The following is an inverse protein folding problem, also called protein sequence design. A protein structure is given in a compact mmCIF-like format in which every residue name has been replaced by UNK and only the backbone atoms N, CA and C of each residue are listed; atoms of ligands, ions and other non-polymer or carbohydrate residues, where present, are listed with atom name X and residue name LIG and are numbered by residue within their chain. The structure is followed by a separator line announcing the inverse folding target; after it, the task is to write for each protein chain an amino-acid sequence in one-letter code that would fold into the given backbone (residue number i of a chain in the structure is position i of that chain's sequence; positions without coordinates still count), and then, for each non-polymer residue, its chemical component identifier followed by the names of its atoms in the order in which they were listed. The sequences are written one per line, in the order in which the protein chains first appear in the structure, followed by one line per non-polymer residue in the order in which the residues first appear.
data_IF_455461476094
#
_entry.id   IF_455461476094
#
_cell.length_a   1.000
_cell.length_b   1.000
_cell.length_c   1.000
_cell.angle_alpha   90.00
_cell.angle_beta   90.00
_cell.angle_gamma   90.00
#
_symmetry.space_group_name_H-M   'P 1'
#
loop_
_entity.id
_entity.type
_entity.pdbx_description
1 polymer ?
#
# COMPACT_ATOMS: atom_id res chain seq x y z
N UNK A 1 0.86 -10.48 0.42
CA UNK A 1 0.75 -12.35 0.77
C UNK A 1 1.94 -12.88 -0.09
N UNK A 2 2.14 -12.65 -1.43
CA UNK A 2 2.82 -13.15 -2.89
C UNK A 2 4.77 -12.93 -2.21
N UNK A 3 4.92 -11.07 -2.80
CA UNK A 3 5.85 -10.65 -2.33
C UNK A 3 6.72 -10.95 -0.75
N UNK A 4 5.96 -11.39 0.26
CA UNK A 4 6.65 -11.70 1.41
C UNK A 4 6.40 -12.99 1.79
N UNK A 5 5.94 -13.98 0.87
CA UNK A 5 6.01 -15.26 0.34
C UNK A 5 7.63 -15.71 -0.29
N UNK A 6 7.32 -14.67 -1.16
CA UNK A 6 8.54 -15.54 -1.83
C UNK A 6 10.23 -14.84 -1.39
N UNK A 7 9.94 -13.41 -0.25
CA UNK A 7 11.15 -13.54 0.66
C UNK A 7 11.56 -14.42 1.60
N UNK A 8 10.44 -15.31 2.36
CA UNK A 8 10.29 -16.23 2.64
C UNK A 8 10.91 -17.71 2.26
N UNK A 9 10.78 -17.96 0.93
CA UNK A 9 11.79 -18.92 0.03
C UNK A 9 13.05 -18.72 0.03
N UNK A 10 13.40 -17.74 -0.04
CA UNK A 10 15.00 -17.04 -0.30
C UNK A 10 15.29 -16.91 1.43
N UNK A 11 14.92 -17.50 2.07
CA UNK A 11 15.53 -16.99 3.73
C UNK A 11 16.89 -17.63 4.15
N UNK A 12 17.59 -18.39 2.97
CA UNK A 12 18.90 -19.22 3.48
C UNK A 12 19.59 -17.85 2.64
N UNK A 13 19.06 -17.09 1.86
CA UNK A 13 20.34 -15.57 1.17
C UNK A 13 20.14 -14.55 2.05
N UNK A 14 18.87 -14.35 2.73
CA UNK A 14 18.80 -13.28 3.68
C UNK A 14 19.26 -13.88 4.99
N UNK A 15 19.45 -14.82 5.88
CA UNK A 15 19.91 -15.22 6.92
C UNK A 15 21.06 -14.77 7.18
N UNK A 16 22.20 -15.12 6.42
CA UNK A 16 23.24 -14.23 6.11
C UNK A 16 23.62 -12.87 5.83
N UNK A 17 22.95 -12.00 5.96
CA UNK A 17 22.99 -10.59 4.94
C UNK A 17 22.07 -9.50 6.10
N UNK A 18 22.63 -9.05 7.56
CA UNK A 18 22.31 -8.06 8.12
C UNK A 18 21.63 -6.73 7.84
N UNK A 19 22.40 -6.48 6.42
CA UNK A 19 21.98 -5.17 5.57
C UNK A 19 20.62 -5.17 5.09
N UNK A 20 20.18 -6.71 4.64
CA UNK A 20 18.84 -7.28 3.96
C UNK A 20 18.02 -7.09 5.24
N UNK A 21 18.53 -7.99 6.37
CA UNK A 21 17.56 -7.96 7.43
C UNK A 21 16.89 -6.46 8.18
N UNK A 22 18.12 -5.57 8.17
CA UNK A 22 18.12 -4.24 8.84
C UNK A 22 17.10 -3.25 7.88
N UNK A 23 16.79 -4.22 6.76
CA UNK A 23 16.41 -2.92 5.28
C UNK A 23 14.25 -3.33 5.79
N UNK A 24 14.52 -4.76 5.75
CA UNK A 24 13.10 -5.17 5.84
C UNK A 24 12.73 -5.04 7.25
N UNK A 25 13.28 -5.35 8.15
CA UNK A 25 12.59 -5.03 9.12
C UNK A 25 12.36 -3.04 9.61
N UNK A 26 12.92 -1.94 8.90
CA UNK A 26 13.24 -0.79 8.99
C UNK A 26 11.64 -0.50 8.24
N UNK A 27 11.63 -1.07 7.16
CA UNK A 27 10.51 -0.89 5.86
C UNK A 27 9.11 -1.30 6.24
N UNK A 28 9.03 -3.17 6.86
CA UNK A 28 8.38 -3.58 7.43
C UNK A 28 7.55 -3.01 8.78
N UNK A 29 8.40 -2.02 9.82
CA UNK A 29 8.15 -1.01 10.80
C UNK A 29 7.62 0.30 10.62
N UNK A 30 7.89 0.82 9.57
CA UNK A 30 7.32 2.27 8.41
C UNK A 30 6.13 1.89 8.17
N UNK A 31 5.67 0.55 7.62
CA UNK A 31 4.55 -0.02 6.38
C UNK A 31 3.65 0.11 7.93
N UNK A 32 4.05 -1.33 8.81
CA UNK A 32 2.58 -1.33 9.91
C UNK A 32 2.18 0.00 10.44
N UNK A 33 3.17 0.86 10.83
CA UNK A 33 2.51 1.80 11.67
C UNK A 33 1.73 2.92 10.32
N UNK A 34 2.37 3.13 9.59
CA UNK A 34 1.91 4.58 8.74
C UNK A 34 0.20 3.62 8.26
N UNK A 35 0.45 2.39 7.90
CA UNK A 35 -1.02 2.20 7.17
C UNK A 35 -1.91 1.87 8.60
N UNK A 36 -1.84 1.69 9.63
CA UNK A 36 -2.45 1.33 11.08
C UNK A 36 -3.00 2.67 10.93
N UNK A 37 -2.09 3.72 11.28
CA UNK A 37 -2.35 4.99 11.81
C UNK A 37 -3.37 5.70 10.61
N UNK A 38 -3.28 5.37 9.27
CA UNK A 38 -4.30 5.62 8.71
C UNK A 38 -5.74 4.93 8.59
N UNK A 39 -5.58 3.36 9.28
CA UNK A 39 -7.21 3.04 9.36
C UNK A 39 -7.82 3.46 10.37
N UNK A 40 -7.00 4.67 11.31
CA UNK A 40 -7.97 4.96 12.96
C UNK A 40 -9.08 5.91 12.24
N UNK A 41 -8.97 6.44 10.55
CA UNK A 41 -9.74 8.05 10.66
C UNK A 41 -11.07 7.27 9.51
N UNK A 42 -10.34 6.12 8.83
CA UNK A 42 -11.22 6.16 7.62
C UNK A 42 -12.71 5.62 7.69
N UNK A 43 -13.35 5.84 6.56
CA UNK A 43 -14.97 5.51 7.17
C UNK A 43 -15.77 4.70 6.48
N UNK A 44 -15.07 4.17 5.06
CA UNK A 44 -15.23 3.12 4.11
C UNK A 44 -14.80 1.63 5.29
N UNK A 45 -15.24 0.53 5.29
CA UNK A 45 -15.25 -0.84 5.91
C UNK A 45 -14.36 -1.25 5.14
N UNK A 46 -14.27 -1.57 3.98
CA UNK A 46 -13.51 -2.22 3.03
C UNK A 46 -11.97 -1.59 3.01
N UNK A 47 -11.95 -0.29 3.22
CA UNK A 47 -10.55 0.87 3.20
C UNK A 47 -9.94 0.02 4.81
N UNK A 48 -10.42 0.13 6.10
CA UNK A 48 -10.39 0.11 7.01
C UNK A 48 -9.97 -1.19 7.23
N UNK A 49 -10.57 -2.77 6.53
CA UNK A 49 -9.74 -3.69 6.71
C UNK A 49 -8.64 -3.89 5.63
N UNK A 50 -8.70 -3.27 4.23
CA UNK A 50 -7.68 -3.08 3.63
C UNK A 50 -6.40 -2.49 4.21
N UNK A 51 -6.17 -1.69 4.74
CA UNK A 51 -5.24 -1.18 5.61
C UNK A 51 -4.64 -1.86 7.10
N UNK A 52 -5.53 -2.80 7.28
CA UNK A 52 -5.30 -3.33 8.74
C UNK A 52 -4.47 -4.85 7.69
N UNK A 53 -4.71 -5.10 6.69
CA UNK A 53 -3.98 -6.28 5.97
C UNK A 53 -2.90 -5.57 5.67
N UNK A 54 -2.83 -4.88 5.29
CA UNK A 54 -1.12 -3.92 5.14
C UNK A 54 -0.26 -3.67 5.91
N UNK A 55 -1.07 -3.29 7.32
CA UNK A 55 0.09 -3.38 8.58
C UNK A 55 0.24 -4.54 8.95
N UNK A 56 -0.85 -6.06 8.39
CA UNK A 56 -0.35 -7.44 9.60
C UNK A 56 1.00 -7.56 8.13
N UNK A 57 0.63 -7.22 6.55
CA UNK A 57 2.05 -7.52 6.06
C UNK A 57 3.37 -6.89 6.36
N UNK A 58 3.43 -5.19 6.76
CA UNK A 58 4.06 -4.92 7.25
C UNK A 58 4.84 -5.47 8.58
N UNK A 59 3.78 -6.48 9.30
CA UNK A 59 4.42 -7.19 10.74
C UNK A 59 5.51 -8.29 10.49
N UNK A 60 4.36 -8.81 9.04
CA UNK A 60 5.12 -10.16 8.40
C UNK A 60 6.76 -9.64 8.05
N UNK A 61 6.62 -8.32 7.31
CA UNK A 61 8.06 -7.78 6.97
C UNK A 61 8.95 -7.99 7.90
N UNK A 62 8.51 -7.22 9.33
CA UNK A 62 9.45 -7.08 10.49
C UNK A 62 10.17 -8.37 10.86
N UNK A 63 9.07 -9.63 10.67
CA UNK A 63 9.39 -11.24 11.40
C UNK A 63 10.47 -11.37 9.90
N UNK A 64 10.75 -11.42 8.60
CA UNK A 64 11.77 -11.92 8.22
C UNK A 64 12.91 -11.28 8.70
N UNK A 65 12.87 -9.54 9.18
CA UNK A 65 13.58 -8.81 9.19
C UNK A 65 14.85 -9.27 10.89
N UNK A 66 13.77 -10.02 11.55
CA UNK A 66 14.41 -10.41 12.88
C UNK A 66 14.57 -11.98 12.44
N UNK A 67 15.22 -12.52 11.66
CA UNK A 67 15.23 -13.90 10.94
C UNK A 67 14.29 -14.93 11.45
N UNK A 68 13.33 -14.71 11.45
CA UNK A 68 12.22 -15.26 11.71
C UNK A 68 11.11 -16.26 10.22
N UNK A 69 11.47 -16.44 9.41
CA UNK A 69 10.50 -17.04 8.41
C UNK A 69 9.49 -17.56 8.88
N UNK A 70 9.96 -18.94 9.29
CA UNK A 70 8.63 -19.80 9.96
C UNK A 70 7.49 -18.70 10.57
N UNK A 71 7.68 -18.20 11.50
CA UNK A 71 6.87 -17.39 12.37
C UNK A 71 6.24 -16.22 10.92
N UNK A 72 6.26 -15.48 10.18
CA UNK A 72 6.13 -14.93 9.34
C UNK A 72 5.45 -16.20 8.57
N UNK A 73 5.57 -17.08 8.04
CA UNK A 73 4.94 -17.88 7.29
C UNK A 73 3.58 -18.12 7.96
N UNK A 74 3.86 -19.02 8.95
CA UNK A 74 2.50 -19.33 9.74
C UNK A 74 1.54 -18.00 10.24
N UNK A 75 2.12 -16.96 10.23
CA UNK A 75 1.34 -15.69 9.98
C UNK A 75 0.42 -15.35 9.22
N UNK A 76 1.02 -16.03 8.02
CA UNK A 76 0.44 -15.62 6.68
C UNK A 76 -0.58 -16.46 7.04
N UNK A 77 -0.52 -17.91 7.14
CA UNK A 77 -1.42 -18.95 7.19
C UNK A 77 -3.02 -18.43 8.19
N UNK A 78 -2.22 -18.36 9.57
CA UNK A 78 -3.09 -17.36 10.72
C UNK A 78 -4.07 -16.27 10.01
N UNK A 79 -3.44 -15.53 9.58
CA UNK A 79 -3.98 -14.53 8.73
C UNK A 79 -5.07 -14.17 7.68
N UNK A 80 -4.84 -15.68 6.77
CA UNK A 80 -5.55 -15.89 5.72
C UNK A 80 -7.03 -15.76 6.44
N UNK A 81 -7.35 -16.71 7.31
CA UNK A 81 -9.17 -17.00 7.87
C UNK A 81 -9.53 -16.19 8.11
N UNK A 82 -8.67 -15.17 9.41
CA UNK A 82 -9.47 -14.31 9.91
C UNK A 82 -9.56 -12.73 9.18
N UNK A 83 -9.08 -12.59 8.21
CA UNK A 83 -9.26 -11.60 7.14
C UNK A 83 -9.91 -11.92 6.39
N UNK A 84 -9.93 -13.15 5.52
CA UNK A 84 -11.21 -13.63 4.81
C UNK A 84 -12.63 -13.41 5.05
N UNK A 85 -12.73 -13.52 6.26
CA UNK A 85 -13.81 -13.63 6.98
C UNK A 85 -14.61 -12.48 7.15
N UNK A 86 -13.23 -11.54 8.28
CA UNK A 86 -13.77 -10.12 8.08
C UNK A 86 -14.63 -9.42 6.60
N UNK A 87 -13.26 -10.04 5.52
CA UNK A 87 -14.15 -9.19 4.60
C UNK A 87 -15.43 -9.34 3.86
N UNK A 88 -15.67 -11.20 4.34
CA UNK A 88 -16.92 -11.76 3.90
C UNK A 88 -18.54 -11.07 4.96
N UNK A 89 -17.59 -11.13 6.06
CA UNK A 89 -19.00 -10.02 6.99
C UNK A 89 -18.69 -8.69 6.36
N UNK A 90 -17.91 -8.07 6.62
CA UNK A 90 -18.34 -6.69 5.22
C UNK A 90 -19.12 -6.59 4.26
N UNK A 91 -18.99 -7.55 3.45
CA UNK A 91 -19.61 -7.97 2.50
C UNK A 91 -21.23 -8.46 2.46
N UNK A 92 -21.61 -9.30 3.45
CA UNK A 92 -22.70 -9.22 4.10
C UNK A 92 -23.37 -7.81 4.44
N UNK A 93 -22.74 -7.24 5.40
CA UNK A 93 -23.08 -5.62 5.84
C UNK A 93 -23.56 -5.11 4.62
N UNK A 94 -22.87 -4.61 3.62
CA UNK A 94 -23.02 -4.11 2.40
C UNK A 94 -24.21 -4.43 1.63
N UNK A 95 -24.18 -5.95 1.56
CA UNK A 95 -25.35 -6.08 0.85
C UNK A 95 -26.73 -5.74 1.30
N UNK A 96 -26.52 -6.63 2.93
CA UNK A 96 -27.90 -6.03 3.22
C UNK A 96 -28.33 -4.82 4.14
N UNK A 97 -27.51 -3.55 3.67
CA UNK A 97 -27.52 -2.42 3.91
C UNK A 97 -27.60 -1.67 2.06
N UNK A 98 -27.99 -2.43 0.98
CA UNK A 98 -28.51 -1.71 -0.01
C UNK A 98 -26.83 -1.26 -0.94
N UNK A 99 -25.72 -1.48 -0.68
CA UNK A 99 -24.55 -1.19 -1.21
C UNK A 99 -23.63 0.07 -0.29
N UNK A 100 -24.83 0.40 1.21
CA UNK A 100 -23.96 1.47 1.49
C UNK A 100 -22.07 0.32 2.56
N UNK A 101 -21.34 1.83 2.36
CA UNK A 101 -19.91 1.08 2.87
C UNK A 101 -19.28 1.95 4.07
N UNK A 102 -20.29 3.10 3.98
CA UNK A 102 -19.61 4.35 5.01
C UNK A 102 -20.29 3.39 6.77
N UNK A 103 -19.50 3.64 7.17
CA UNK A 103 -19.52 3.02 8.57
C UNK A 103 -20.37 4.34 9.40
N UNK A 104 -20.51 5.34 9.41
CA UNK A 104 -20.80 6.59 9.96
C UNK A 104 -22.45 6.00 9.34
N UNK A 105 -23.39 5.51 8.53
CA UNK A 105 -24.26 5.01 8.19
C UNK A 105 -24.41 3.73 8.38
N UNK A 106 -23.90 3.00 9.01
CA UNK A 106 -24.40 2.00 9.82
C UNK A 106 -25.08 2.10 11.55
N UNK A 107 -24.81 0.54 12.05
CA UNK A 107 -25.62 1.15 13.92
C UNK A 107 -26.62 -0.02 14.31
N UNK A 108 -26.21 -0.52 15.35
CA UNK A 108 -27.56 -1.03 15.71
C UNK A 108 -27.63 -2.87 15.19
N UNK A 109 -26.66 -2.97 14.36
CA UNK A 109 -26.45 -4.27 13.29
C UNK A 109 -26.11 -5.75 14.50
N UNK A 110 -26.33 -5.33 15.77
CA UNK A 110 -25.63 -6.55 16.78
C UNK A 110 -26.63 -8.10 16.71
N UNK A 111 -27.97 -7.07 17.32
CA UNK A 111 -29.58 -7.57 16.80
C UNK A 111 -29.91 -8.12 15.59
N UNK A 112 -29.40 -7.30 14.15
CA UNK A 112 -30.28 -7.27 13.25
C UNK A 112 -30.00 -8.56 12.25
N UNK A 113 -28.30 -8.50 12.91
CA UNK A 113 -27.44 -9.56 11.50
C UNK A 113 -26.46 -10.73 12.97
N UNK A 114 -27.28 -11.47 13.34
CA UNK A 114 -26.62 -11.92 14.56
C UNK A 114 -25.46 -12.70 14.60
N UNK A 115 -25.63 -13.33 13.32
CA UNK A 115 -24.20 -14.48 12.91
C UNK A 115 -23.27 -13.73 12.11
N UNK A 116 -23.74 -12.72 11.37
CA UNK A 116 -22.38 -12.10 10.87
C UNK A 116 -21.23 -10.91 11.64
N UNK A 117 -22.46 -10.77 12.88
CA UNK A 117 -21.79 -10.11 13.95
C UNK A 117 -21.08 -10.46 15.38
N UNK A 118 -21.29 -12.05 15.40
CA UNK A 118 -20.71 -12.84 16.00
C UNK A 118 -19.40 -13.47 15.49
N UNK A 119 -19.44 -13.80 14.27
CA UNK A 119 -17.95 -13.58 13.07
C UNK A 119 -16.91 -12.55 12.99
N UNK A 120 -18.03 -11.24 12.62
CA UNK A 120 -16.85 -10.49 12.76
C UNK A 120 -15.89 -9.92 14.20
N UNK A 121 -17.17 -10.10 15.52
CA UNK A 121 -15.94 -10.10 16.62
C UNK A 121 -15.29 -11.02 16.94
N UNK A 122 -15.48 -12.34 16.54
CA UNK A 122 -14.66 -13.25 16.53
C UNK A 122 -13.37 -12.80 15.82
N UNK A 123 -13.65 -12.67 14.37
CA UNK A 123 -12.37 -11.96 13.45
C UNK A 123 -11.73 -10.86 14.17
N UNK A 124 -12.50 -10.31 14.71
CA UNK A 124 -11.83 -8.44 14.89
C UNK A 124 -10.71 -9.08 16.46
N UNK A 125 -10.91 -9.84 16.93
CA UNK A 125 -10.55 -10.19 18.30
C UNK A 125 -9.01 -11.12 18.08
N UNK A 126 -9.48 -12.29 16.87
CA UNK A 126 -8.48 -12.83 16.26
C UNK A 126 -7.44 -12.01 15.26
N UNK A 127 -7.58 -11.11 14.97
CA UNK A 127 -6.86 -9.91 14.77
C UNK A 127 -6.70 -8.98 15.78
N UNK A 128 -6.48 -8.93 16.47
CA UNK A 128 -6.01 -8.10 17.83
C UNK A 128 -4.77 -8.59 18.40
N UNK A 129 -5.51 -10.29 18.51
CA UNK A 129 -4.43 -11.30 19.08
C UNK A 129 -5.12 -12.11 20.37
N UNK A 130 -6.23 -11.80 20.58
CA UNK A 130 -6.79 -12.64 21.91
C UNK A 130 -6.10 -14.18 21.98
N UNK A 131 -5.82 -14.30 23.75
CA UNK A 131 -5.29 -15.62 23.74
C UNK A 131 -6.07 -16.84 23.48
N UNK A 132 -5.43 -17.71 22.81
CA UNK A 132 -6.02 -18.86 22.43
C UNK A 132 -6.53 -19.07 20.68
N UNK A 133 -7.21 -17.62 20.61
CA UNK A 133 -7.52 -17.26 19.13
C UNK A 133 -6.28 -17.27 18.06
N UNK A 134 -6.73 -17.90 17.00
CA UNK A 134 -5.56 -18.04 16.18
C UNK A 134 -4.69 -17.16 15.57
N UNK A 135 -4.88 -15.73 15.97
CA UNK A 135 -3.97 -14.68 15.83
C UNK A 135 -2.49 -14.95 17.06
N UNK A 136 -3.07 -15.17 18.37
CA UNK A 136 -2.50 -15.10 18.97
C UNK A 136 -0.92 -16.37 19.21
N UNK A 137 -1.36 -17.60 18.58
CA UNK A 137 -0.31 -18.43 18.36
C UNK A 137 0.74 -17.95 17.43
N UNK A 138 0.26 -16.95 16.78
CA UNK A 138 1.45 -16.23 15.79
C UNK A 138 2.12 -15.12 15.91
N UNK A 139 0.74 -13.89 16.13
CA UNK A 139 1.45 -12.36 16.99
C UNK A 139 2.29 -12.31 18.03
N UNK A 140 1.53 -13.33 18.91
CA UNK A 140 2.07 -13.05 20.33
C UNK A 140 4.03 -13.69 20.53
N UNK A 141 3.74 -14.47 19.66
CA UNK A 141 5.19 -15.41 19.30
C UNK A 141 6.20 -14.37 18.72
N UNK A 142 5.65 -13.44 17.30
CA UNK A 142 6.38 -12.43 16.73
C UNK A 142 6.59 -11.21 17.62
N UNK A 143 5.75 -11.10 18.51
CA UNK A 143 6.12 -9.91 19.65
C UNK A 143 7.30 -10.18 20.59
N UNK A 144 7.33 -11.16 20.98
CA UNK A 144 8.18 -12.20 21.86
C UNK A 144 9.51 -12.02 21.08
N UNK A 145 9.46 -12.68 19.95
CA UNK A 145 10.57 -13.15 19.54
C UNK A 145 11.24 -11.45 18.88
N UNK A 146 10.54 -10.47 18.39
CA UNK A 146 10.75 -9.08 18.46
C UNK A 146 11.67 -8.61 19.71
N UNK A 147 11.16 -8.76 20.82
CA UNK A 147 11.65 -7.98 21.93
C UNK A 147 12.47 -8.62 22.51
N UNK A 148 13.26 -9.86 22.36
CA UNK A 148 14.22 -10.60 23.08
C UNK A 148 15.55 -10.70 21.77
N UNK A 149 15.51 -10.61 20.50
CA UNK A 149 16.33 -10.16 19.67
C UNK A 149 17.23 -9.02 19.85
N UNK A 150 18.25 -9.04 19.13
CA UNK A 150 18.94 -7.86 18.59
C UNK A 150 18.12 -6.95 17.48
N UNK A 151 17.51 -6.55 17.93
CA UNK A 151 16.58 -5.64 17.09
C UNK A 151 17.07 -3.78 16.98
N UNK A 152 16.47 -3.32 15.79
CA UNK A 152 16.45 -2.09 15.63
C UNK A 152 15.51 -0.73 17.02
N UNK A 153 15.66 -0.49 17.92
CA UNK A 153 14.85 0.01 18.82
C UNK A 153 13.61 0.79 18.39
N UNK A 154 14.04 1.54 17.28
CA UNK A 154 13.05 2.23 17.00
C UNK A 154 11.53 1.32 15.88
N UNK A 155 12.18 0.67 15.06
CA UNK A 155 11.38 -0.59 14.82
C UNK A 155 10.42 -1.54 15.58
N UNK A 156 11.02 -1.80 16.34
CA UNK A 156 10.56 -2.61 17.79
C UNK A 156 9.38 -1.87 17.94
N UNK A 157 9.45 0.01 18.76
CA UNK A 157 8.71 0.46 19.24
C UNK A 157 7.55 1.22 17.86
N UNK A 158 7.52 1.29 17.26
CA UNK A 158 6.58 1.09 15.97
C UNK A 158 6.28 0.17 15.80
N UNK A 159 5.93 -1.22 15.68
CA UNK A 159 5.79 -2.53 15.93
C UNK A 159 4.87 -2.28 17.24
N UNK A 160 5.25 -2.22 17.87
CA UNK A 160 4.21 -2.24 19.49
C UNK A 160 3.21 -0.86 19.02
N UNK A 161 4.00 0.46 18.77
CA UNK A 161 2.52 1.25 18.34
C UNK A 161 1.50 1.30 17.53
N UNK A 162 1.99 0.12 16.46
CA UNK A 162 1.02 -0.79 15.33
C UNK A 162 0.20 -1.43 16.18
N UNK A 163 0.99 -2.18 16.88
CA UNK A 163 -0.11 -3.49 17.81
C UNK A 163 -1.01 -2.46 18.44
N UNK A 164 -1.28 -1.55 18.94
CA UNK A 164 -2.38 -0.37 19.90
C UNK A 164 -3.37 -0.35 18.44
N UNK A 165 -2.92 0.12 17.82
CA UNK A 165 -3.44 0.55 16.49
C UNK A 165 -4.05 -0.14 15.93
N UNK A 166 -4.03 -1.73 15.67
CA UNK A 166 -4.65 -2.53 15.69
C UNK A 166 -5.97 -2.64 16.60
N UNK A 167 -5.54 -2.92 17.98
CA UNK A 167 -7.07 -2.97 18.75
C UNK A 167 -7.85 -1.94 18.32
N UNK A 168 -7.38 -0.27 18.44
CA UNK A 168 -8.16 0.51 18.24
C UNK A 168 -9.22 0.68 16.88
N UNK A 169 -8.28 0.24 15.18
CA UNK A 169 -9.33 0.17 14.64
C UNK A 169 -9.72 -0.68 14.52
N UNK A 170 -9.86 -1.97 15.25
CA UNK A 170 -10.63 -3.13 15.40
C UNK A 170 -12.08 -2.72 16.25
N UNK A 171 -12.10 -2.35 17.06
CA UNK A 171 -13.18 -1.50 18.11
C UNK A 171 -14.10 -0.42 17.56
N UNK A 172 -13.09 0.28 16.77
CA UNK A 172 -13.68 1.35 15.55
C UNK A 172 -15.20 0.75 14.54
N UNK A 173 -14.34 -0.45 14.05
CA UNK A 173 -15.04 -1.42 13.09
C UNK A 173 -17.02 -1.99 14.27
N UNK A 174 -16.17 -2.17 15.27
CA UNK A 174 -17.25 -3.19 16.24
C UNK A 174 -18.60 -1.77 16.45
N UNK A 175 -17.47 -1.00 16.93
CA UNK A 175 -18.49 0.22 17.37
C UNK A 175 -19.42 1.28 16.07
N UNK A 176 -18.79 1.43 15.55
CA UNK A 176 -20.05 1.94 14.86
C UNK A 176 -20.29 0.97 13.71
N UNK A 177 -20.42 0.42 13.63
CA UNK A 177 -20.85 -0.87 12.62
C UNK A 177 -21.73 -1.55 13.49
N UNK A 178 -21.43 -2.18 14.70
CA UNK A 178 -22.42 -3.21 15.06
C UNK A 178 -23.19 -2.75 16.21
N UNK A 179 -22.52 -1.71 17.50
CA UNK A 179 -22.72 -0.60 18.27
C UNK A 179 -24.16 0.29 17.95
N UNK A 180 -24.10 0.67 19.18
CA UNK A 180 -25.44 2.13 19.50
C UNK A 180 -26.61 1.85 18.19
N UNK A 181 -27.28 3.63 18.15
CA UNK A 181 -28.15 3.23 17.65
C UNK A 181 -28.23 2.71 15.23
N UNK A 182 -29.44 2.65 14.84
CA UNK A 182 -29.45 2.35 13.62
C UNK A 182 -28.60 3.81 13.11
N UNK A 183 -28.27 3.89 11.91
CA UNK A 183 -28.66 5.21 11.16
C UNK A 183 -28.44 4.66 9.97
N UNK A 184 -28.66 4.10 9.59
CA UNK A 184 -29.32 3.23 7.77
C UNK A 184 -30.48 3.99 7.34
N UNK A 185 -30.65 3.70 6.34
CA UNK A 185 -32.12 4.33 5.23
C UNK A 185 -33.10 3.35 6.53
N UNK A 186 -34.28 4.43 6.09
CA UNK A 186 -35.63 3.54 7.11
C UNK A 186 -36.50 2.48 6.35
N UNK A 187 -36.25 1.83 4.77
CA UNK A 187 -36.22 0.89 4.52
C UNK A 187 -35.42 -0.53 4.91
N UNK A 188 -35.74 -1.10 5.84
CA UNK A 188 -34.86 -2.50 5.96
C UNK A 188 -35.28 -4.10 5.28
N UNK A 189 -34.34 -3.78 4.16
CA UNK A 189 -34.02 -4.81 3.75
C UNK A 189 -32.94 -6.69 3.91
N UNK A 190 -32.67 -6.23 5.51
CA UNK A 190 -31.54 -6.87 6.21
C UNK A 190 -32.01 -8.32 5.92
N UNK A 191 -31.19 -9.22 5.39
CA UNK A 191 -31.11 -10.52 5.37
C UNK A 191 -30.06 -11.42 5.42
N UNK A 192 -29.62 -12.04 6.18
CA UNK A 192 -28.12 -13.37 6.70
C UNK A 192 -28.96 -14.45 6.20
N UNK A 193 -29.98 -14.98 6.32
CA UNK A 193 -30.76 -16.51 5.59
C UNK A 193 -30.14 -17.33 4.63
N UNK A 194 -29.23 -17.12 4.08
CA UNK A 194 -29.38 -17.19 2.60
C UNK A 194 -27.22 -18.36 3.08
N UNK A 195 -27.96 -20.12 3.23
CA UNK A 195 -27.26 -21.14 3.48
C UNK A 195 -25.83 -21.15 2.93
N UNK A 196 -25.61 -20.46 1.69
CA UNK A 196 -24.13 -19.74 0.97
C UNK A 196 -23.54 -19.35 1.53
N UNK A 197 -23.89 -17.90 2.45
CA UNK A 197 -23.55 -16.86 3.55
C UNK A 197 -22.71 -17.38 4.73
N UNK A 198 -23.70 -18.30 4.81
CA UNK A 198 -23.91 -18.95 6.61
C UNK A 198 -22.73 -20.09 6.47
N UNK A 199 -22.85 -20.79 5.74
CA UNK A 199 -21.28 -22.22 5.53
C UNK A 199 -20.32 -21.33 5.08
N UNK A 200 -20.41 -20.69 4.09
CA UNK A 200 -18.64 -20.19 3.92
C UNK A 200 -18.13 -19.37 4.77
N UNK A 201 -19.02 -18.74 5.53
CA UNK A 201 -18.35 -17.65 7.07
C UNK A 201 -18.10 -19.01 8.38
N UNK A 202 -19.51 -19.42 8.37
CA UNK A 202 -19.13 -21.12 9.30
C UNK A 202 -17.91 -21.52 9.18
N UNK A 203 -17.51 -21.58 8.05
CA UNK A 203 -15.76 -22.59 7.69
C UNK A 203 -14.74 -21.83 8.12
N UNK A 204 -14.87 -20.38 7.54
CA UNK A 204 -13.92 -19.46 8.12
C UNK A 204 -14.06 -19.30 9.63
N UNK A 205 -15.04 -19.51 10.37
CA UNK A 205 -15.29 -19.16 11.82
C UNK A 205 -14.39 -19.92 12.21
N UNK A 206 -14.93 -22.03 12.29
CA UNK A 206 -14.36 -22.94 12.62
C UNK A 206 -12.61 -22.36 12.40
N UNK A 207 -12.39 -21.89 11.06
CA UNK A 207 -10.61 -21.76 10.95
C UNK A 207 -9.96 -20.46 12.09
N UNK A 208 -11.07 -19.69 11.76
CA UNK A 208 -9.97 -18.57 12.91
C UNK A 208 -10.57 -19.03 14.18
N UNK A 209 -10.65 -20.23 14.66
CA UNK A 209 -11.15 -20.84 16.46
C UNK A 209 -9.41 -21.83 16.06
N UNK A 210 -9.55 -22.56 15.70
CA UNK A 210 -9.14 -23.71 15.83
C UNK A 210 -7.59 -24.06 14.81
N UNK A 211 -7.80 -23.46 14.06
CA UNK A 211 -6.78 -23.23 12.74
C UNK A 211 -5.32 -23.06 13.04
N UNK A 212 -5.05 -22.11 14.19
CA UNK A 212 -3.83 -21.97 14.53
C UNK A 212 -3.16 -22.80 15.37
N UNK A 213 -4.27 -23.39 16.28
CA UNK A 213 -3.68 -24.26 17.57
C UNK A 213 -3.52 -25.52 16.74
N UNK A 214 -4.16 -25.91 15.84
CA UNK A 214 -3.85 -27.18 15.14
C UNK A 214 -2.72 -26.55 13.88
N UNK A 215 -2.44 -25.83 13.16
CA UNK A 215 -0.99 -25.40 12.68
C UNK A 215 -0.03 -25.44 13.66
N UNK A 216 0.35 -24.91 14.36
CA UNK A 216 1.06 -24.57 15.01
C UNK A 216 1.71 -26.37 15.96
N UNK A 217 0.87 -26.65 16.61
CA UNK A 217 0.86 -27.96 17.48
C UNK A 217 1.36 -29.05 15.95
N UNK A 218 1.10 -28.98 15.07
CA UNK A 218 1.28 -30.01 14.06
C UNK A 218 2.91 -29.29 13.10
N UNK A 219 3.43 -28.28 13.13
CA UNK A 219 4.36 -27.83 12.34
C UNK A 219 5.76 -28.84 13.41
N UNK A 220 6.79 -29.06 12.23
CA UNK A 220 7.85 -29.31 13.12
C UNK A 220 8.80 -28.48 13.71
N UNK A 221 9.28 -28.22 15.04
CA UNK A 221 9.94 -26.74 15.79
C UNK A 221 11.24 -26.72 14.61
N UNK A 222 11.31 -25.60 14.08
CA UNK A 222 11.83 -25.11 12.76
C UNK A 222 13.31 -24.15 13.28
N UNK A 223 12.66 -23.50 14.10
CA UNK A 223 13.48 -22.65 15.09
C UNK A 223 13.60 -22.97 16.60
N UNK A 224 14.51 -22.83 17.56
CA UNK A 224 14.71 -22.84 18.76
C UNK A 224 13.30 -21.16 19.14
N UNK A 225 12.49 -21.54 19.91
CA UNK A 225 11.50 -20.57 20.70
C UNK A 225 12.09 -20.08 21.72
N UNK A 226 12.41 -18.45 22.12
CA UNK A 226 12.86 -17.95 23.10
C UNK A 226 11.83 -17.88 24.43
N UNK A 227 12.26 -19.18 25.02
CA UNK A 227 10.86 -19.30 26.17
C UNK A 227 11.21 -18.24 27.42
N UNK A 228 12.44 -18.02 27.53
CA UNK A 228 12.81 -17.09 29.10
C UNK A 228 12.87 -15.99 28.42
N UNK A 229 12.16 -14.97 29.13
CA UNK A 229 12.08 -13.67 29.30
C UNK A 229 11.34 -12.84 30.66
N UNK A 230 11.71 -11.73 30.71
CA UNK A 230 11.13 -11.07 32.01
C UNK A 230 9.86 -11.15 31.83
N UNK A 231 9.06 -10.83 33.02
CA UNK A 231 7.74 -10.88 32.77
C UNK A 231 6.78 -9.63 31.66
N UNK A 232 7.62 -8.66 32.40
CA UNK A 232 7.42 -7.58 31.69
C UNK A 232 7.19 -7.41 29.96
N UNK A 233 8.29 -8.16 29.58
CA UNK A 233 8.58 -8.28 28.03
C UNK A 233 7.52 -9.34 27.71
N UNK A 234 7.41 -10.69 28.55
CA UNK A 234 6.43 -11.64 28.27
C UNK A 234 4.82 -10.84 27.88
N UNK A 235 4.31 -9.95 28.96
CA UNK A 235 3.01 -9.94 29.06
C UNK A 235 2.95 -8.07 28.38
N UNK A 236 3.91 -7.70 26.78
CA UNK A 236 3.80 -6.30 26.22
C UNK A 236 2.53 -6.49 25.00
N UNK A 237 2.35 -7.93 24.52
CA UNK A 237 1.40 -7.93 23.52
C UNK A 237 -0.04 -7.54 23.68
N UNK A 238 0.19 -8.46 25.44
CA UNK A 238 -1.53 -8.24 25.93
C UNK A 238 -1.62 -7.12 26.21
N UNK A 239 -0.71 -6.16 26.79
CA UNK A 239 -0.99 -4.99 27.61
C UNK A 239 -1.12 -3.81 27.03
N UNK A 240 -0.51 -4.11 25.20
CA UNK A 240 -0.55 -2.78 24.90
C UNK A 240 -1.63 -3.09 23.95
N UNK A 241 -2.29 -4.51 23.77
CA UNK A 241 -3.58 -4.30 22.94
C UNK A 241 -4.44 -4.27 24.15
N UNK A 242 -4.45 -4.06 25.41
CA UNK A 242 -5.66 -3.92 26.34
C UNK A 242 -5.56 -2.40 26.58
N UNK A 243 -4.91 -1.76 26.68
CA UNK A 243 -4.34 -0.41 26.49
C UNK A 243 -4.94 -0.16 25.22
N UNK A 244 -4.70 -0.15 24.24
CA UNK A 244 -6.01 0.52 22.55
C UNK A 244 -7.01 -0.15 22.90
N UNK A 245 -7.41 -1.05 23.17
CA UNK A 245 -9.20 -1.20 23.49
C UNK A 245 -9.69 -0.36 24.98
N UNK A 246 -8.59 0.24 25.85
CA UNK A 246 -9.43 0.89 26.53
C UNK A 246 -9.25 2.33 25.79
N UNK A 247 -8.79 2.99 25.34
CA UNK A 247 -8.27 4.21 24.50
C UNK A 247 -9.12 4.35 23.89
N UNK A 248 -9.61 3.21 22.44
CA UNK A 248 -10.42 3.36 21.77
C UNK A 248 -11.57 3.42 21.90
N UNK A 249 -12.05 2.98 23.28
CA UNK A 249 -13.77 3.12 23.98
C UNK A 249 -13.66 4.34 24.65
N UNK A 250 -12.83 4.51 24.95
CA UNK A 250 -12.63 6.04 25.45
C UNK A 250 -12.95 6.98 23.97
N UNK A 251 -12.77 6.94 23.11
CA UNK A 251 -12.41 7.82 21.84
C UNK A 251 -13.88 7.53 21.91
N UNK A 252 -14.27 6.50 21.49
CA UNK A 252 -15.61 6.21 20.86
C UNK A 252 -16.99 6.90 21.50
N UNK A 253 -16.95 6.62 23.02
CA UNK A 253 -17.69 7.45 24.07
C UNK A 253 -17.58 8.55 24.33
N UNK A 254 -16.74 9.36 23.35
CA UNK A 254 -16.49 10.77 23.56
C UNK A 254 -17.04 11.31 22.17
N UNK A 255 -17.36 10.45 21.47
CA UNK A 255 -17.80 10.48 20.00
C UNK A 255 -19.74 11.15 20.42
N UNK A 256 -20.09 10.38 21.84
CA UNK A 256 -21.77 10.76 21.86
C UNK A 256 -21.80 11.96 22.51
N UNK A 257 -20.63 12.55 22.88
CA UNK A 257 -20.72 14.22 23.71
C UNK A 257 -20.91 15.27 22.57
N UNK A 258 -21.83 16.12 23.32
CA UNK A 258 -22.35 17.24 22.01
C UNK A 258 -21.61 18.20 22.09
N UNK A 259 -20.71 17.91 22.08
CA UNK A 259 -18.77 18.77 22.01
C UNK A 259 -18.42 18.80 20.00
N UNK A 260 -18.85 19.81 19.39
CA UNK A 260 -18.06 20.21 18.37
C UNK A 260 -16.67 20.37 18.11
N UNK A 261 -15.35 19.29 17.41
CA UNK A 261 -14.28 20.54 17.42
C UNK A 261 -13.89 19.84 16.46
N UNK A 262 -13.12 21.16 16.06
CA UNK A 262 -12.33 21.36 14.40
C UNK A 262 -11.47 19.99 14.60
N UNK A 263 -11.51 19.64 13.35
CA UNK A 263 -10.23 18.66 12.74
C UNK A 263 -8.84 19.28 12.93
N UNK A 264 -8.15 18.55 13.63
CA UNK A 264 -6.89 18.84 13.86
C UNK A 264 -5.80 18.56 12.42
N UNK A 265 -4.53 18.72 12.80
CA UNK A 265 -3.55 18.64 11.36
C UNK A 265 -3.56 16.94 10.97
N UNK A 266 -3.83 16.47 11.89
CA UNK A 266 -3.69 15.20 13.00
C UNK A 266 -4.49 14.00 12.04
N UNK A 267 -5.64 14.33 12.56
CA UNK A 267 -6.72 13.94 11.62
C UNK A 267 -7.00 14.10 10.28
N UNK A 268 -6.50 15.26 9.41
CA UNK A 268 -6.23 15.17 8.10
C UNK A 268 -5.07 14.59 8.08
N UNK A 269 -3.81 14.49 8.05
CA UNK A 269 -3.34 13.04 7.81
C UNK A 269 -3.29 11.96 8.01
N UNK A 270 -3.75 12.16 9.10
CA UNK A 270 -4.72 9.92 9.12
C UNK A 270 -5.67 9.97 7.94
N UNK A 271 -6.47 10.80 7.66
CA UNK A 271 -7.43 10.46 7.12
C UNK A 271 -7.13 10.77 5.19
N UNK A 272 -6.34 11.52 5.05
CA UNK A 272 -5.90 11.99 3.96
C UNK A 272 -4.35 11.05 3.33
N UNK A 273 -4.59 9.88 4.28
CA UNK A 273 -3.38 8.95 3.65
C UNK A 273 -2.47 9.38 3.14
N UNK A 274 -1.81 10.12 4.89
CA UNK A 274 -0.65 10.81 4.56
C UNK A 274 -0.30 11.90 3.61
N UNK A 275 -0.84 12.24 2.64
CA UNK A 275 -0.69 13.14 1.73
C UNK A 275 0.10 12.16 0.73
N UNK A 276 0.33 11.11 0.73
CA UNK A 276 0.68 10.80 -0.06
C UNK A 276 -0.06 10.26 -1.51
N UNK A 277 -1.02 9.64 -1.49
CA UNK A 277 -1.38 9.65 -2.93
C UNK A 277 -2.26 10.85 -3.29
N UNK A 278 -2.40 11.91 -2.59
CA UNK A 278 -3.12 13.09 -2.84
C UNK A 278 -1.60 13.60 -4.07
N UNK A 279 -0.13 13.49 -3.28
CA UNK A 279 0.96 14.27 -4.17
C UNK A 279 1.29 13.28 -5.23
N UNK A 280 1.91 11.80 -4.72
CA UNK A 280 2.65 11.25 -5.56
C UNK A 280 1.59 11.36 -6.77
N UNK A 281 0.65 10.71 -7.37
CA UNK A 281 -0.81 10.50 -8.22
C UNK A 281 -0.92 11.63 -8.87
N UNK A 282 -0.59 12.87 -8.36
CA UNK A 282 -0.77 13.99 -9.24
C UNK A 282 0.99 14.50 -9.50
N UNK A 283 1.54 14.33 -8.81
CA UNK A 283 3.15 14.85 -8.88
C UNK A 283 4.03 13.97 -10.39
N UNK A 284 3.76 12.60 -9.78
CA UNK A 284 4.05 11.71 -11.08
C UNK A 284 3.85 11.67 -12.26
N UNK A 285 2.46 11.49 -12.54
CA UNK A 285 1.70 11.92 -13.95
C UNK A 285 1.81 12.77 -14.53
N UNK A 286 1.86 14.02 -13.91
CA UNK A 286 1.99 15.48 -14.10
C UNK A 286 3.56 15.41 -14.82
N UNK A 287 4.73 15.35 -14.26
CA UNK A 287 5.93 15.30 -14.57
C UNK A 287 6.27 14.64 -15.66
N UNK A 288 5.35 13.17 -15.45
CA UNK A 288 6.12 12.04 -16.86
C UNK A 288 5.34 12.50 -18.26
N UNK A 289 3.98 12.98 -18.15
CA UNK A 289 3.17 13.32 -18.95
C UNK A 289 3.90 14.77 -19.52
N UNK A 290 3.64 15.99 -18.93
CA UNK A 290 4.65 17.25 -19.02
C UNK A 290 5.91 16.75 -20.25
N UNK A 291 6.76 16.00 -19.69
CA UNK A 291 8.30 15.90 -19.95
C UNK A 291 7.87 14.76 -21.33
N UNK A 292 7.24 14.25 -21.90
CA UNK A 292 6.58 13.34 -22.43
C UNK A 292 6.13 14.12 -23.66
N UNK A 293 5.66 15.09 -23.51
CA UNK A 293 4.97 15.94 -24.06
C UNK A 293 5.68 16.81 -25.17
N UNK A 294 6.29 17.86 -24.14
CA UNK A 294 7.07 19.13 -24.50
C UNK A 294 8.68 18.71 -24.77
N UNK A 295 9.18 17.74 -24.03
CA UNK A 295 10.31 17.71 -24.05
C UNK A 295 10.73 16.09 -25.20
N UNK A 296 9.85 15.19 -25.03
CA UNK A 296 9.88 13.93 -26.54
C UNK A 296 9.13 14.50 -27.85
N UNK A 297 7.98 14.90 -27.43
CA UNK A 297 7.20 15.15 -28.56
C UNK A 297 7.25 16.32 -29.98
N UNK A 298 7.42 17.42 -28.48
CA UNK A 298 6.99 18.53 -29.69
C UNK A 298 8.72 19.20 -29.84
N UNK A 299 9.24 19.05 -28.69
CA UNK A 299 10.53 19.32 -28.91
C UNK A 299 11.68 19.06 -29.41
N UNK A 300 11.32 17.53 -28.74
CA UNK A 300 12.73 16.79 -29.95
C UNK A 300 11.87 16.26 -31.09
N UNK A 301 11.19 15.52 -31.12
CA UNK A 301 10.57 14.76 -32.29
C UNK A 301 10.08 15.94 -34.03
N UNK A 302 8.99 16.49 -33.21
CA UNK A 302 8.36 17.61 -34.26
C UNK A 302 9.42 18.98 -34.50
N UNK A 303 9.88 18.98 -34.03
CA UNK A 303 10.90 20.33 -34.22
C UNK A 303 12.22 20.26 -34.34
N UNK A 304 12.68 19.35 -33.11
CA UNK A 304 14.30 19.77 -33.34
C UNK A 304 14.73 18.52 -34.72
N UNK A 305 14.47 17.53 -34.41
CA UNK A 305 14.55 16.13 -35.65
C UNK A 305 14.37 16.59 -37.08
N UNK A 306 13.33 17.29 -37.12
CA UNK A 306 12.46 18.05 -38.08
C UNK A 306 13.52 19.03 -38.98
N UNK A 307 13.37 19.86 -37.93
CA UNK A 307 14.46 20.55 -38.28
C UNK A 307 15.90 21.07 -39.03
N UNK A 308 16.88 19.84 -37.77
CA UNK A 308 18.22 19.66 -37.91
C UNK A 308 18.17 19.03 -39.40
N UNK A 309 17.50 17.76 -40.04
CA UNK A 309 17.47 17.19 -40.85
C UNK A 309 16.81 17.93 -42.49
N UNK A 310 15.25 17.43 -42.25
CA UNK A 310 14.82 17.43 -44.00
C UNK A 310 14.27 19.45 -44.24
N UNK A 311 14.27 20.32 -42.98
CA UNK A 311 14.26 21.72 -43.40
C UNK A 311 15.81 22.30 -43.58
N UNK A 312 16.89 21.78 -42.83
CA UNK A 312 17.35 22.11 -43.00
C UNK A 312 18.33 22.23 -44.39
N UNK A 313 18.33 20.76 -45.44
CA UNK A 313 18.56 20.42 -46.17
C UNK A 313 17.48 20.88 -47.21
N UNK A 314 16.43 20.86 -46.98
CA UNK A 314 15.51 21.50 -47.90
C UNK A 314 15.94 23.00 -48.08
N UNK A 315 16.11 23.74 -47.06
CA UNK A 315 16.29 24.88 -47.11
C UNK A 315 17.48 25.45 -48.23
N UNK A 316 18.60 24.90 -47.31
CA UNK A 316 19.88 25.04 -48.27
C UNK A 316 19.66 24.51 -49.91
N UNK A 317 18.94 23.49 -50.26
CA UNK A 317 19.09 23.33 -51.55
C UNK A 317 18.27 24.17 -52.44
N UNK A 318 17.10 24.51 -51.72
CA UNK A 318 15.91 25.75 -52.47
C UNK A 318 17.33 27.05 -52.36
N UNK A 319 17.63 27.61 -51.68
CA UNK A 319 18.70 28.24 -51.78
C UNK A 319 19.77 28.33 -52.98
N UNK A 320 20.35 27.33 -52.94
CA UNK A 320 21.71 27.01 -54.01
C UNK A 320 20.94 27.25 -55.40
N UNK A 321 19.61 26.27 -55.84
CA UNK A 321 18.91 26.51 -56.62
C UNK A 321 18.38 27.62 -57.08
N UNK A 322 18.10 28.54 -55.98
CA UNK A 322 17.59 30.04 -56.78
C UNK A 322 18.17 30.96 -56.86
N UNK A 323 19.93 30.74 -56.48
CA UNK A 323 21.12 31.25 -56.50
C UNK A 323 21.35 30.98 -58.10
N UNK A 324 21.45 29.76 -58.03
CA UNK A 324 22.05 29.38 -59.76
C UNK A 324 21.04 29.68 -60.81
N UNK A 325 20.19 30.02 -60.44
CA UNK A 325 18.92 29.50 -61.63
C UNK A 325 18.40 31.36 -62.25
N UNK A 326 18.85 32.01 -61.18
CA UNK A 326 18.77 33.48 -61.04
C UNK A 326 19.39 34.18 -62.19
N UNK A 327 19.93 33.91 -63.55
CA UNK A 327 20.39 34.37 -64.42
C UNK A 327 19.76 35.06 -65.07
N UNK A 328 19.92 36.57 -65.72
CA UNK A 328 19.46 37.34 -66.42
C UNK A 328 19.38 37.00 -68.17
N UNK A 329 19.82 35.89 -68.92
CA UNK A 329 19.42 35.35 -69.78
C UNK A 329 20.67 36.53 -70.60
N UNK A 330 21.81 37.59 -70.47
CA UNK A 330 22.41 38.52 -70.62
C UNK A 330 23.70 37.30 -71.46
N UNK A 331 24.10 37.53 -72.71
CA UNK A 331 25.02 36.33 -73.44
C UNK A 331 26.22 37.17 -72.80
N UNK A 332 26.18 38.52 -72.46
CA UNK A 332 27.41 39.40 -72.12
C UNK A 332 28.16 39.09 -71.16
N UNK A 333 27.03 38.73 -70.03
CA UNK A 333 27.36 37.91 -68.73
C UNK A 333 28.46 36.71 -68.67
N UNK A 334 27.37 35.83 -69.59
CA UNK A 334 27.86 34.13 -70.02
C UNK A 334 29.51 34.13 -70.20
N UNK A 335 29.32 34.87 -71.36
CA UNK A 335 31.15 35.10 -72.16
C UNK A 335 32.13 35.82 -71.09
N UNK A 336 31.45 37.25 -70.11
CA UNK A 336 32.40 37.74 -68.83
C UNK A 336 32.61 36.67 -68.05
N UNK A 337 31.93 35.36 -67.62
CA UNK A 337 32.14 33.98 -66.66
C UNK A 337 32.67 33.00 -67.21
N UNK A 338 33.20 32.72 -68.61
CA UNK A 338 33.67 32.03 -69.12
C UNK A 338 35.35 32.87 -68.97
N UNK A 339 35.13 33.63 -69.43
CA UNK A 339 36.75 34.52 -69.05
C UNK A 339 37.54 34.65 -67.67
N UNK A 340 36.49 34.81 -67.24
CA UNK A 340 37.15 34.63 -65.54
C UNK A 340 37.20 33.59 -65.42
N UNK A 341 36.52 32.03 -65.66
CA UNK A 341 36.72 30.74 -65.62
C UNK A 341 38.00 30.28 -66.09
N UNK A 342 38.40 30.89 -67.17
CA UNK A 342 39.58 30.82 -67.73
C UNK A 342 41.25 30.99 -66.96
N UNK A 343 40.81 32.25 -66.57
CA UNK A 343 41.48 33.71 -66.03
C UNK A 343 41.95 32.31 -64.38
N UNK A 344 41.16 32.17 -63.48
CA UNK A 344 41.46 31.09 -62.59
C UNK A 344 42.03 30.13 -62.61
N UNK A 345 41.60 29.43 -64.11
CA UNK A 345 42.00 27.51 -64.00
C UNK A 345 43.57 27.81 -63.80
N UNK A 346 43.81 29.17 -65.33
CA UNK A 346 44.98 29.28 -65.16
C UNK A 346 46.38 29.65 -64.17
N UNK A 347 45.91 30.64 -62.99
CA UNK A 347 46.43 31.21 -62.75
C UNK A 347 46.41 30.48 -60.99
N UNK A 348 45.34 30.05 -61.05
CA UNK A 348 44.95 29.35 -59.25
C UNK A 348 45.26 27.93 -59.13
N UNK A 349 44.49 27.37 -59.88
CA UNK A 349 44.36 25.76 -60.58
C UNK A 349 45.18 25.37 -61.32
N UNK A 350 46.28 25.55 -62.08
CA UNK A 350 47.42 25.45 -62.63
C UNK A 350 47.16 24.80 -63.92
N UNK A 351 45.86 24.19 -64.52
CA UNK A 351 45.15 23.39 -65.31
C UNK A 351 46.20 23.46 -66.89
N UNK A 352 47.49 24.18 -66.55
CA UNK A 352 47.62 24.51 -68.06
C UNK A 352 49.47 23.95 -67.91
N UNK A 353 49.70 23.18 -66.60
CA UNK A 353 51.04 22.46 -66.29
C UNK A 353 50.20 21.06 -66.35
#
# INVERSE_FOLDING_TARGET
VAGIFLLIRFYPLTENNEFAQSIMLCLGAITTLFTAMCALTQNDIKKIIAFSTSSQLGLMMVTIGINQPYLAFLHICTHAFFKAMLFMCSGSIIHSLNDEQDIRKMGGLLKAMPFTTTALIIGSLALTGMPFLTGFYSKDLIIESANTSYTNAWALLMTLIATSFTAIYSTRIIFFTLLGQPRFPTLITINENNPLLINSIKRLLIGSLFAGFIISNSIPPTTIPQMTMPYYLKMTALAITALGFILALETSNMTHNLKFNYPSNIFKFSNLLGYYPTIMHRLVPYTNLTMSQKLASSLLDLTWLENILPKTISTTQVKMATMVTNQKGLIKLYFLSFLITILISMILFNFHE
#
